data_IF_299423077295
#
_entry.id   IF_299423077295
#
_cell.length_a   1.000
_cell.length_b   1.000
_cell.length_c   1.000
_cell.angle_alpha   90.00
_cell.angle_beta   90.00
_cell.angle_gamma   90.00
#
_symmetry.space_group_name_H-M   'P 1'
#
loop_
_entity.id
_entity.type
_entity.pdbx_description
1 polymer ?
#
# COMPACT_ATOMS: atom_id res chain seq x y z
N UNK A 1 -4.78 -5.57 0.07
CA UNK A 1 -4.16 -5.30 -1.05
C UNK A 1 -5.02 -4.43 -1.78
N UNK A 2 -4.72 -3.15 -1.89
CA UNK A 2 -5.38 -2.22 -2.20
C UNK A 2 -5.23 -2.46 -4.27
N UNK A 3 -6.81 -2.64 -4.17
CA UNK A 3 -6.73 -2.24 -6.08
C UNK A 3 -7.30 -1.17 -6.22
N UNK A 4 -7.03 -0.66 -7.47
CA UNK A 4 -7.30 0.43 -8.45
C UNK A 4 -8.30 0.29 -9.21
N UNK A 5 -9.18 0.82 -9.54
CA UNK A 5 -10.07 0.95 -10.62
C UNK A 5 -10.44 1.92 -11.16
N UNK A 6 -10.58 1.92 -12.34
CA UNK A 6 -11.83 2.99 -13.48
C UNK A 6 -12.93 3.08 -13.26
N UNK A 7 -13.72 3.79 -12.82
CA UNK A 7 -15.15 3.09 -12.34
C UNK A 7 -15.62 4.22 -12.68
N UNK A 8 -17.14 4.45 -13.68
CA UNK A 8 -18.48 5.11 -13.64
C UNK A 8 -19.31 4.86 -12.61
N UNK A 9 -19.57 6.22 -11.66
CA UNK A 9 -20.21 6.42 -10.96
C UNK A 9 -22.20 6.85 -11.47
N UNK A 10 -22.70 6.34 -11.11
CA UNK A 10 -24.31 6.78 -11.73
C UNK A 10 -24.70 7.53 -10.47
N UNK A 11 -25.30 8.74 -11.10
CA UNK A 11 -25.81 10.16 -10.01
C UNK A 11 -26.73 9.68 -8.94
N UNK A 12 -27.85 8.85 -9.82
CA UNK A 12 -29.19 8.68 -8.87
C UNK A 12 -28.91 7.34 -8.12
N UNK A 13 -28.15 6.19 -8.39
CA UNK A 13 -28.07 5.47 -7.68
C UNK A 13 -27.12 4.73 -6.79
N UNK A 14 -26.18 5.84 -7.11
CA UNK A 14 -24.52 5.58 -6.53
C UNK A 14 -23.74 3.89 -7.25
N UNK A 15 -24.50 3.72 -8.20
CA UNK A 15 -24.32 2.44 -8.82
C UNK A 15 -22.54 2.42 -9.54
N UNK A 16 -21.99 2.03 -9.33
CA UNK A 16 -20.68 1.56 -9.54
C UNK A 16 -20.04 0.75 -10.66
N UNK A 17 -19.90 0.95 -11.70
CA UNK A 17 -19.59 0.26 -13.06
C UNK A 17 -18.31 0.28 -13.01
N UNK A 18 -17.44 -1.05 -13.39
CA UNK A 18 -16.25 -1.02 -13.77
C UNK A 18 -16.10 -0.53 -15.38
N UNK A 19 -15.09 0.47 -15.80
CA UNK A 19 -15.23 0.77 -17.05
C UNK A 19 -13.83 -0.18 -17.79
N UNK A 20 -14.54 -0.14 -18.92
CA UNK A 20 -13.27 -0.70 -19.90
C UNK A 20 -12.21 -0.20 -20.64
N UNK A 21 -11.66 0.20 -20.18
CA UNK A 21 -10.61 1.12 -20.69
C UNK A 21 -9.11 0.88 -20.33
N UNK A 22 -8.18 1.25 -21.81
CA UNK A 22 -6.93 0.67 -21.46
C UNK A 22 -6.32 1.56 -20.18
N UNK A 23 -6.89 2.40 -19.41
CA UNK A 23 -6.36 3.15 -17.92
C UNK A 23 -6.52 2.02 -17.29
N UNK A 24 -8.17 1.35 -17.24
CA UNK A 24 -8.41 0.10 -16.11
C UNK A 24 -7.81 -1.00 -16.17
N UNK A 25 -6.97 -1.52 -17.93
CA UNK A 25 -6.41 -2.27 -17.89
C UNK A 25 -4.93 -2.58 -17.47
N UNK A 26 -4.75 -1.00 -17.32
CA UNK A 26 -3.01 -0.45 -16.85
C UNK A 26 -3.10 -0.69 -15.15
N UNK A 27 -4.21 -0.14 -14.09
CA UNK A 27 -4.68 -0.31 -13.28
C UNK A 27 -4.70 -1.87 -12.49
N UNK A 28 -5.36 -2.93 -13.64
CA UNK A 28 -5.63 -4.04 -13.05
C UNK A 28 -5.14 -5.44 -13.70
N UNK A 29 -4.29 -5.18 -14.32
CA UNK A 29 -3.58 -6.41 -15.67
C UNK A 29 -2.47 -6.04 -15.62
N UNK A 30 -1.79 -5.15 -16.49
CA UNK A 30 -0.62 -5.16 -16.89
C UNK A 30 -0.09 -4.02 -17.18
N UNK A 31 0.63 -2.98 -16.71
CA UNK A 31 0.66 -1.34 -16.23
C UNK A 31 2.06 -1.27 -17.81
N UNK A 32 2.59 -1.82 -17.94
CA UNK A 32 3.50 -1.79 -18.90
C UNK A 32 3.82 -3.31 -19.67
N UNK A 33 4.74 -3.58 -20.62
CA UNK A 33 5.46 -5.18 -20.64
C UNK A 33 6.67 -5.17 -19.46
N UNK A 34 6.93 -4.57 -19.12
CA UNK A 34 7.54 -5.40 -18.32
C UNK A 34 7.30 -5.38 -16.85
N UNK A 35 6.23 -4.77 -16.29
CA UNK A 35 5.51 -5.00 -14.76
C UNK A 35 3.87 -4.90 -14.89
N UNK A 36 3.51 -5.97 -13.96
CA UNK A 36 1.81 -5.88 -14.00
C UNK A 36 1.62 -5.06 -13.01
N UNK A 37 0.50 -4.74 -12.82
CA UNK A 37 -0.19 -3.46 -12.25
C UNK A 37 0.27 -3.77 -10.41
N UNK A 38 0.91 -5.10 -10.31
CA UNK A 38 0.93 -4.80 -8.55
C UNK A 38 2.70 -3.98 -8.87
N UNK A 39 3.11 -4.63 -9.42
CA UNK A 39 5.05 -4.22 -9.93
C UNK A 39 5.40 -2.66 -9.59
N UNK A 40 4.21 -2.40 -10.68
CA UNK A 40 4.01 -1.00 -11.08
C UNK A 40 3.36 0.18 -10.02
N UNK A 41 2.52 -0.16 -8.94
CA UNK A 41 2.30 0.49 -7.69
C UNK A 41 3.13 0.40 -6.42
N UNK A 42 3.61 -0.94 -6.39
CA UNK A 42 5.56 -0.89 -5.76
C UNK A 42 5.99 -0.12 -6.38
N UNK A 43 6.58 -0.38 -7.53
CA UNK A 43 7.61 0.82 -7.92
C UNK A 43 7.44 2.70 -7.78
N UNK A 44 6.25 2.77 -8.03
CA UNK A 44 5.34 4.39 -7.79
C UNK A 44 5.91 4.29 -6.51
N UNK A 45 5.04 3.62 -5.52
CA UNK A 45 5.53 3.80 -4.08
C UNK A 45 7.11 4.10 -3.33
N UNK A 46 8.02 2.80 -4.10
CA UNK A 46 9.08 3.06 -3.33
C UNK A 46 9.87 3.96 -4.10
N UNK A 47 9.53 4.63 -4.95
CA UNK A 47 10.52 5.66 -6.10
C UNK A 47 9.72 6.64 -5.27
N UNK A 48 8.46 6.96 -5.17
CA UNK A 48 8.10 7.99 -3.97
C UNK A 48 8.89 8.11 -2.87
N UNK A 49 9.31 7.13 -2.35
CA UNK A 49 9.85 7.30 -0.82
C UNK A 49 11.07 7.43 -0.75
N UNK A 50 11.67 7.56 -2.32
CA UNK A 50 13.41 7.18 -2.27
C UNK A 50 13.44 9.06 -2.84
N UNK A 51 12.73 9.56 -3.44
CA UNK A 51 13.06 10.87 -4.55
C UNK A 51 12.18 11.85 -3.83
N UNK A 52 10.88 11.58 -2.96
CA UNK A 52 10.42 12.24 -2.64
C UNK A 52 9.46 13.01 -3.32
N UNK A 53 9.36 12.86 -4.47
CA UNK A 53 8.66 13.40 -5.82
C UNK A 53 8.46 12.50 -7.07
N UNK A 54 7.70 11.78 -7.44
CA UNK A 54 7.66 11.15 -8.85
C UNK A 54 6.70 11.41 -9.74
N UNK A 55 7.30 11.17 -10.82
CA UNK A 55 6.19 11.57 -11.93
C UNK A 55 5.46 10.23 -12.65
N UNK A 56 4.31 9.77 -12.85
CA UNK A 56 3.35 9.01 -13.52
C UNK A 56 3.59 9.24 -14.98
N UNK A 57 4.09 8.80 -16.03
CA UNK A 57 3.92 8.99 -17.32
C UNK A 57 3.23 8.13 -18.00
N UNK A 58 2.27 8.55 -19.02
CA UNK A 58 1.60 7.92 -19.95
C UNK A 58 2.69 7.85 -21.40
N UNK A 59 2.94 6.52 -21.28
CA UNK A 59 4.33 6.57 -22.45
C UNK A 59 3.14 5.78 -24.18
N UNK A 60 2.56 5.07 -23.42
CA UNK A 60 1.54 4.69 -25.00
C UNK A 60 -0.09 5.15 -24.88
N UNK A 61 0.02 5.74 -25.99
CA UNK A 61 -1.58 6.90 -25.76
C UNK A 61 -2.37 6.53 -27.07
N UNK A 62 -3.64 6.36 -27.41
CA UNK A 62 -4.54 5.76 -28.71
C UNK A 62 -4.50 7.00 -29.40
N UNK A 63 -4.31 8.18 -28.52
CA UNK A 63 -4.54 9.63 -29.55
C UNK A 63 -3.09 10.62 -28.51
N UNK A 64 -2.38 11.67 -29.90
CA UNK A 64 -1.69 12.49 -29.01
C UNK A 64 -2.50 13.24 -27.80
N UNK A 65 -1.82 13.12 -26.54
CA UNK A 65 -2.13 13.92 -25.53
C UNK A 65 -1.90 15.46 -25.14
N UNK A 66 -1.01 16.11 -26.28
CA UNK A 66 -1.32 17.67 -26.11
C UNK A 66 -1.85 18.09 -27.40
N UNK A 67 -2.56 17.38 -28.10
CA UNK A 67 -3.83 17.78 -29.24
C UNK A 67 -4.78 17.27 -28.76
N UNK A 68 -5.47 16.15 -28.09
CA UNK A 68 -6.89 16.02 -28.00
C UNK A 68 -6.61 15.38 -26.94
N UNK A 69 -7.72 15.81 -25.65
CA UNK A 69 -8.00 15.72 -24.48
C UNK A 69 -8.43 14.38 -24.52
N UNK A 70 -8.96 13.61 -25.52
CA UNK A 70 -9.99 12.13 -25.33
C UNK A 70 -8.98 11.38 -26.10
N UNK A 71 -7.85 11.13 -24.97
CA UNK A 71 -7.17 10.03 -25.13
C UNK A 71 -7.43 8.62 -24.22
N UNK A 72 -6.77 6.98 -24.99
CA UNK A 72 -6.65 6.21 -23.52
C UNK A 72 -4.96 6.16 -23.45
N UNK A 73 -4.87 5.65 -22.41
CA UNK A 73 -3.58 5.26 -22.16
C UNK A 73 -3.56 3.67 -21.80
N UNK A 74 -2.92 3.25 -23.06
CA UNK A 74 -2.75 1.86 -22.96
C UNK A 74 -1.13 1.57 -21.85
N UNK A 75 -0.15 2.20 -21.87
CA UNK A 75 0.74 2.24 -20.56
C UNK A 75 1.37 3.02 -19.86
N UNK A 76 1.40 2.92 -18.56
CA UNK A 76 1.88 3.57 -17.43
C UNK A 76 3.48 3.41 -17.22
N UNK A 77 4.68 4.39 -16.83
CA UNK A 77 5.94 4.31 -16.41
C UNK A 77 5.46 4.86 -15.66
N UNK A 78 6.74 4.86 -14.29
CA UNK A 78 7.22 5.50 -13.24
C UNK A 78 8.01 6.45 -13.60
N UNK A 79 8.62 7.48 -13.54
CA UNK A 79 9.77 8.23 -13.64
C UNK A 79 10.39 9.37 -12.75
N UNK A 80 11.61 9.84 -12.63
CA UNK A 80 12.23 10.57 -11.80
C UNK A 80 11.99 11.37 -12.83
N UNK A 81 11.68 13.09 -11.11
CA UNK A 81 11.93 14.27 -12.00
C UNK A 81 13.11 14.85 -11.70
N UNK A 82 14.09 15.24 -12.90
CA UNK A 82 15.17 15.89 -12.72
C UNK A 82 14.97 17.51 -12.76
N UNK A 83 14.20 18.36 -13.92
CA UNK A 83 14.25 19.36 -13.44
C UNK A 83 13.04 19.79 -13.60
N UNK A 84 12.56 21.09 -12.90
CA UNK A 84 10.87 21.83 -12.80
C UNK A 84 11.05 23.27 -13.83
N UNK A 85 10.62 23.15 -14.67
CA UNK A 85 9.96 24.33 -15.73
C UNK A 85 9.01 24.52 -15.05
N UNK A 86 8.32 26.12 -15.56
CA UNK A 86 7.35 26.51 -15.83
C UNK A 86 6.05 25.67 -16.16
N UNK A 87 5.67 25.20 -17.17
CA UNK A 87 4.57 24.43 -17.45
C UNK A 87 4.85 22.94 -17.81
N UNK A 88 6.48 23.05 -17.78
CA UNK A 88 6.70 21.55 -18.29
C UNK A 88 7.48 21.08 -17.27
N UNK A 89 7.61 19.47 -17.33
CA UNK A 89 8.81 18.87 -16.31
C UNK A 89 9.73 17.97 -17.17
N UNK A 90 10.80 17.74 -16.62
CA UNK A 90 11.89 17.35 -17.51
C UNK A 90 12.14 15.80 -16.68
N UNK A 91 11.52 14.67 -16.81
CA UNK A 91 11.15 13.23 -16.43
C UNK A 91 12.79 12.02 -17.11
N UNK A 92 13.22 11.68 -16.55
CA UNK A 92 14.31 10.52 -16.51
C UNK A 92 13.48 9.07 -16.80
N UNK A 93 12.90 8.25 -17.74
CA UNK A 93 12.02 7.36 -17.99
C UNK A 93 12.79 6.74 -18.94
N UNK A 94 12.57 4.67 -18.30
CA UNK A 94 13.32 3.98 -19.72
C UNK A 94 12.36 4.03 -20.73
N UNK A 95 13.22 3.75 -21.66
CA UNK A 95 12.57 3.96 -23.09
C UNK A 95 12.18 2.49 -23.62
N UNK A 96 11.45 1.60 -23.85
CA UNK A 96 11.55 0.19 -24.06
C UNK A 96 11.83 -0.23 -25.25
N UNK A 97 11.43 0.74 -26.49
CA UNK A 97 12.47 0.74 -27.80
C UNK A 97 13.31 0.66 -27.79
N UNK A 98 14.50 1.71 -26.92
CA UNK A 98 15.92 2.05 -27.32
C UNK A 98 16.80 1.42 -26.07
N UNK A 99 15.72 0.88 -25.08
CA UNK A 99 16.38 0.68 -24.32
C UNK A 99 17.26 1.32 -23.15
N UNK A 100 16.96 2.55 -23.02
CA UNK A 100 17.72 3.32 -22.16
C UNK A 100 16.94 4.01 -21.33
N UNK A 101 17.95 4.99 -20.32
CA UNK A 101 16.97 5.93 -19.79
C UNK A 101 17.11 6.91 -20.05
N UNK A 102 15.92 7.69 -21.25
CA UNK A 102 16.01 9.24 -21.29
C UNK A 102 15.66 9.82 -20.83
N UNK A 103 16.01 11.42 -20.90
CA UNK A 103 15.44 12.52 -20.29
C UNK A 103 14.29 13.17 -21.21
N UNK A 104 12.95 13.07 -20.86
CA UNK A 104 11.85 13.83 -21.56
C UNK A 104 11.06 14.67 -21.24
N UNK A 105 11.36 15.93 -21.96
CA UNK A 105 10.37 16.86 -21.54
C UNK A 105 8.78 16.90 -21.60
N UNK A 106 8.05 16.88 -20.84
CA UNK A 106 6.60 16.63 -21.06
C UNK A 106 5.92 17.46 -20.28
N UNK A 107 4.73 18.46 -21.18
CA UNK A 107 3.95 18.82 -20.00
C UNK A 107 3.18 18.69 -18.80
N UNK A 108 3.62 19.73 -17.33
CA UNK A 108 2.31 19.20 -16.52
C UNK A 108 1.02 19.15 -16.54
N UNK A 109 0.47 19.10 -17.49
CA UNK A 109 -1.09 18.50 -17.94
C UNK A 109 -1.01 16.89 -18.02
N UNK A 110 -0.16 16.58 -18.88
CA UNK A 110 -0.17 15.19 -19.23
C UNK A 110 0.25 14.21 -18.04
N UNK A 111 1.37 14.91 -17.44
CA UNK A 111 2.01 13.76 -16.40
C UNK A 111 1.31 13.75 -14.72
N UNK A 112 1.06 12.63 -14.19
CA UNK A 112 0.88 12.98 -12.56
C UNK A 112 2.08 12.80 -11.86
N UNK A 113 1.91 13.90 -11.06
CA UNK A 113 3.13 14.60 -10.49
C UNK A 113 2.78 14.06 -8.71
N UNK A 114 3.18 12.99 -8.27
CA UNK A 114 2.72 12.06 -6.87
C UNK A 114 3.94 12.58 -6.01
N UNK A 115 3.58 13.59 -4.86
CA UNK A 115 4.59 13.82 -4.02
C UNK A 115 3.90 13.21 -2.31
N UNK A 116 5.68 12.85 -2.02
CA UNK A 116 5.45 11.87 -0.75
C UNK A 116 4.66 12.80 0.29
N UNK A 117 3.35 12.30 0.77
CA UNK A 117 2.73 13.15 1.74
C UNK A 117 3.55 13.08 3.34
N UNK A 118 4.41 12.47 3.61
CA UNK A 118 5.47 12.14 4.62
C UNK A 118 6.70 12.89 4.00
N UNK A 119 6.73 13.40 2.91
CA UNK A 119 8.18 14.11 2.51
C UNK A 119 9.15 14.67 3.78
N UNK A 120 8.49 15.44 4.87
CA UNK A 120 9.12 15.97 6.05
C UNK A 120 9.55 15.30 6.82
N UNK A 121 9.43 14.03 6.60
CA UNK A 121 9.27 13.05 7.72
C UNK A 121 10.53 11.81 7.18
N UNK A 122 10.38 12.02 5.77
CA UNK A 122 11.47 10.48 4.95
C UNK A 122 12.21 11.61 4.30
N UNK A 123 12.03 12.32 2.97
CA UNK A 123 12.66 12.95 2.18
C UNK A 123 13.65 14.40 2.38
N UNK A 124 12.87 15.36 3.45
CA UNK A 124 13.95 16.48 3.79
C UNK A 124 14.91 16.45 4.10
N UNK A 125 15.90 17.17 3.96
CA UNK A 125 17.49 17.06 4.43
C UNK A 125 17.60 17.11 6.03
N UNK A 126 16.79 17.38 6.87
CA UNK A 126 16.87 17.31 7.78
C UNK A 126 15.79 16.22 8.79
N UNK A 127 15.05 15.61 7.58
CA UNK A 127 14.43 14.63 8.34
C UNK A 127 15.09 13.20 9.18
N UNK A 128 14.01 12.89 10.36
CA UNK A 128 14.52 11.96 11.33
C UNK A 128 14.98 10.72 10.05
N UNK A 129 14.38 9.97 9.02
CA UNK A 129 15.17 8.86 8.42
C UNK A 129 16.36 9.46 8.20
N UNK A 130 17.03 10.66 7.70
CA UNK A 130 18.30 10.93 7.02
C UNK A 130 19.10 11.02 8.30
N UNK A 131 18.57 11.54 9.75
CA UNK A 131 19.61 12.04 10.93
C UNK A 131 20.03 10.40 11.06
N UNK A 132 18.85 9.72 11.31
CA UNK A 132 18.82 8.14 11.88
C UNK A 132 19.43 7.37 10.68
N UNK A 133 19.91 7.64 9.61
CA UNK A 133 21.04 7.05 8.77
C UNK A 133 22.57 7.36 8.95
N UNK A 134 22.45 9.05 9.40
CA UNK A 134 23.64 9.37 9.41
C UNK A 134 24.11 8.63 10.58
N UNK A 135 23.66 9.00 11.65
CA UNK A 135 23.45 7.58 12.94
C UNK A 135 23.85 6.57 13.34
N UNK A 136 23.75 6.09 12.31
CA UNK A 136 23.95 4.42 11.94
C UNK A 136 25.55 4.67 11.25
N UNK A 137 25.56 5.34 10.47
CA UNK A 137 26.39 5.55 9.53
C UNK A 137 27.77 6.10 10.31
N UNK A 138 27.48 6.45 11.54
CA UNK A 138 28.49 7.07 12.44
C UNK A 138 28.59 5.71 13.47
N UNK A 139 27.73 4.97 13.33
CA UNK A 139 28.28 3.90 14.55
C UNK A 139 28.92 2.79 14.26
N UNK A 140 28.56 2.73 13.11
CA UNK A 140 29.32 1.49 11.64
C UNK A 140 30.65 2.08 11.54
N UNK A 141 30.63 3.20 11.64
CA UNK A 141 32.47 4.19 11.56
C UNK A 141 33.01 4.11 12.84
N UNK A 142 32.30 4.06 13.91
CA UNK A 142 33.22 3.71 15.08
C UNK A 142 33.48 2.78 15.73
N UNK A 143 32.62 1.43 15.45
CA UNK A 143 33.23 0.07 15.39
C UNK A 143 34.47 -0.51 14.58
N UNK A 144 34.35 0.22 13.24
CA UNK A 144 35.84 0.33 12.32
C UNK A 144 36.77 1.02 12.67
N UNK A 145 36.63 1.97 13.84
CA UNK A 145 37.88 2.91 13.96
C UNK A 145 37.90 2.66 15.30
N UNK A 146 39.36 1.88 14.81
CA UNK A 146 40.18 0.87 15.83
C UNK A 146 40.95 2.13 16.40
N UNK A 147 40.75 3.06 17.53
CA UNK A 147 41.11 4.04 18.01
C UNK A 147 41.71 3.59 19.61
N UNK A 148 43.10 3.54 19.15
CA UNK A 148 44.10 3.50 19.92
C UNK A 148 44.01 5.06 20.79
N UNK A 149 43.28 4.85 21.58
CA UNK A 149 43.18 5.92 22.69
C UNK A 149 44.48 5.88 23.98
N UNK A 150 45.47 6.10 23.57
CA UNK A 150 47.19 5.98 24.18
C UNK A 150 47.46 7.47 24.65
N UNK A 151 47.37 7.80 25.74
CA UNK A 151 48.68 9.35 25.63
C UNK A 151 49.88 9.08 26.22
N UNK A 152 51.08 8.82 25.72
CA UNK A 152 52.59 8.70 25.65
C UNK A 152 52.93 10.26 26.26
N UNK A 153 53.51 10.25 27.45
CA UNK A 153 54.38 11.35 28.53
C UNK A 153 56.09 10.64 28.12
N UNK A 154 56.23 11.45 26.77
CA UNK A 154 57.94 11.63 26.73
C UNK A 154 58.37 12.09 28.11
N UNK A 155 59.77 11.85 28.33
CA UNK A 155 60.34 12.34 29.62
C UNK A 155 61.13 13.18 29.53
N UNK A 156 61.40 13.64 28.18
CA UNK A 156 62.11 14.82 27.58
C UNK A 156 61.32 15.94 27.14
N UNK A 157 61.73 17.32 27.66
CA UNK A 157 61.30 18.59 27.49
C UNK A 157 61.05 19.19 26.28
N UNK A 158 60.28 19.38 25.21
CA UNK A 158 60.40 19.68 24.00
C UNK A 158 60.69 21.35 23.94
N UNK A 159 61.94 21.64 24.35
CA UNK A 159 62.39 22.94 24.36
C UNK A 159 63.23 23.30 22.69
N UNK A 160 63.87 22.41 22.11
CA UNK A 160 64.49 22.93 21.24
C UNK A 160 64.02 21.81 19.83
N UNK A 161 64.09 22.11 18.57
CA UNK A 161 63.56 21.79 17.14
C UNK A 161 63.79 20.32 17.04
N UNK A 162 65.17 20.15 17.74
CA UNK A 162 65.56 18.46 17.60
C UNK A 162 65.29 17.70 18.19
N UNK A 163 64.56 17.93 19.35
CA UNK A 163 63.67 17.55 20.19
C UNK A 163 62.51 17.56 19.92
N UNK A 164 61.87 18.23 19.07
CA UNK A 164 60.13 18.33 18.70
C UNK A 164 60.41 17.32 17.62
N UNK A 165 61.49 17.04 16.60
CA UNK A 165 61.62 16.26 15.56
C UNK A 165 61.38 15.17 15.85
N UNK A 166 62.29 14.64 17.34
CA UNK A 166 62.26 13.11 17.96
C UNK A 166 61.05 12.87 18.23
N UNK A 167 60.34 13.86 19.08
CA UNK A 167 58.82 13.27 19.80
C UNK A 167 57.91 13.48 18.19
N UNK A 168 58.44 13.99 17.18
CA UNK A 168 57.44 13.45 16.07
C UNK A 168 57.42 12.04 15.54
N UNK A 169 58.66 11.71 15.31
CA UNK A 169 58.98 10.46 14.58
C UNK A 169 58.71 9.13 15.78
N UNK A 170 58.87 9.50 17.09
CA UNK A 170 57.99 8.44 17.93
C UNK A 170 56.91 8.38 17.76
N UNK A 171 55.88 9.14 17.81
CA UNK A 171 55.05 9.56 17.81
C UNK A 171 54.59 8.61 16.31
N UNK A 172 54.72 8.56 15.15
CA UNK A 172 54.84 7.95 13.68
C UNK A 172 55.39 6.43 13.93
N UNK A 173 56.15 6.54 14.54
CA UNK A 173 56.85 5.06 14.81
C UNK A 173 55.63 4.27 15.61
N UNK A 174 55.10 4.82 16.49
CA UNK A 174 54.09 4.15 17.37
C UNK A 174 52.58 4.20 16.68
N UNK A 175 52.07 5.37 15.84
CA UNK A 175 51.28 4.76 14.69
C UNK A 175 51.50 3.37 13.97
N UNK A 176 52.69 3.55 13.46
CA UNK A 176 53.25 2.36 12.50
C UNK A 176 53.46 0.98 13.46
N UNK A 177 53.41 0.84 14.66
CA UNK A 177 53.37 -0.35 14.70
C UNK A 177 52.05 -0.68 15.69
N UNK A 178 51.25 0.24 16.00
CA UNK A 178 49.90 0.14 16.53
C UNK A 178 49.42 -0.76 15.29
N UNK A 179 49.26 0.31 13.88
CA UNK A 179 48.35 -0.28 13.26
C UNK A 179 49.02 -1.68 12.41
N UNK A 180 50.02 -1.94 12.36
CA UNK A 180 50.88 -3.03 11.52
C UNK A 180 50.30 -4.40 12.65
N UNK A 181 50.46 -4.09 14.03
CA UNK A 181 50.43 -5.12 14.61
C UNK A 181 49.06 -5.49 15.30
N UNK A 182 48.42 -6.88 14.96
CA UNK A 182 46.66 -7.34 14.88
C UNK A 182 46.53 -7.51 16.57
N UNK A 183 47.33 -7.11 17.36
CA UNK A 183 46.65 -6.82 18.88
C UNK A 183 47.16 -5.81 19.54
N UNK A 184 47.45 -4.24 18.54
CA UNK A 184 47.54 -2.87 18.81
C UNK A 184 48.92 -3.06 19.78
N UNK A 185 49.99 -3.85 19.76
CA UNK A 185 51.28 -4.06 20.62
C UNK A 185 51.92 -2.94 20.71
N UNK A 186 52.71 -1.93 20.89
CA UNK A 186 53.77 -1.06 20.78
C UNK A 186 54.93 -1.40 21.70
N UNK A 187 56.25 -0.83 21.72
CA UNK A 187 57.46 -0.98 22.58
C UNK A 187 57.78 0.43 23.25
N UNK A 188 57.53 0.55 24.39
CA UNK A 188 58.21 2.14 25.30
C UNK A 188 59.11 1.87 25.67
N UNK A 189 59.90 2.81 25.91
CA UNK A 189 60.88 2.95 26.55
C UNK A 189 60.52 2.60 27.92
N UNK A 190 61.60 2.06 29.07
CA UNK A 190 61.32 2.15 30.24
C UNK A 190 61.02 3.21 31.20
N UNK A 191 61.43 4.73 30.26
CA UNK A 191 61.36 5.69 30.88
C UNK A 191 60.18 6.65 30.55
N UNK A 192 59.76 6.01 29.12
CA UNK A 192 58.25 6.53 28.74
C UNK A 192 56.75 6.23 29.93
N UNK A 193 56.11 7.44 29.91
CA UNK A 193 54.69 6.85 30.50
C UNK A 193 53.97 6.88 29.46
N UNK A 194 52.91 5.69 29.71
CA UNK A 194 51.46 5.02 28.41
C UNK A 194 50.83 5.11 29.37
N UNK A 195 49.47 5.84 29.49
CA UNK A 195 48.32 5.76 30.31
C UNK A 195 47.18 5.80 29.16
N UNK A 196 46.90 4.40 29.21
CA UNK A 196 45.57 4.18 28.32
C UNK A 196 44.07 5.39 28.95
N UNK A 197 43.36 5.64 27.74
CA UNK A 197 42.53 6.92 28.14
C UNK A 197 41.44 5.47 27.96
N UNK A 198 40.90 5.57 29.51
CA UNK A 198 39.64 4.96 29.79
C UNK A 198 38.27 6.26 29.69
N UNK A 199 38.22 5.74 28.26
CA UNK A 199 36.88 6.59 28.08
C UNK A 199 35.38 5.89 28.63
N UNK A 200 34.87 5.76 29.52
CA UNK A 200 33.87 4.97 29.96
C UNK A 200 32.97 5.04 28.78
N UNK A 201 33.07 3.86 27.74
CA UNK A 201 32.03 3.62 26.56
C UNK A 201 30.94 3.69 26.89
N UNK A 202 29.91 4.60 27.42
CA UNK A 202 28.92 5.19 27.37
C UNK A 202 28.50 6.11 26.03
N UNK A 203 29.27 4.94 24.50
CA UNK A 203 28.65 5.78 23.72
C UNK A 203 26.99 6.00 23.78
N UNK A 204 26.68 7.52 23.51
CA UNK A 204 25.14 7.24 23.75
C UNK A 204 24.75 7.55 22.26
N UNK A 205 25.19 7.15 21.42
CA UNK A 205 24.81 6.96 20.11
C UNK A 205 23.71 5.69 20.34
N UNK A 206 23.95 4.39 20.95
CA UNK A 206 22.82 3.42 20.84
C UNK A 206 21.50 3.84 20.95
N UNK A 207 21.60 4.94 22.64
CA UNK A 207 20.52 5.55 22.97
C UNK A 207 19.63 6.49 22.48
N UNK A 208 20.37 7.23 21.46
CA UNK A 208 20.00 8.52 20.64
C UNK A 208 19.37 7.97 19.20
N UNK A 209 20.21 6.37 18.70
CA UNK A 209 19.66 5.51 17.44
C UNK A 209 18.12 4.95 18.05
N UNK A 210 18.05 4.60 19.03
CA UNK A 210 16.55 4.17 19.33
C UNK A 210 15.65 4.97 19.93
N UNK A 211 16.42 6.34 20.60
CA UNK A 211 15.80 7.38 20.59
C UNK A 211 14.89 7.74 19.27
N UNK A 212 15.79 7.87 18.29
CA UNK A 212 15.29 8.68 16.77
C UNK A 212 14.43 7.55 15.88
N UNK A 213 14.74 6.36 16.26
CA UNK A 213 13.90 4.95 15.58
C UNK A 213 12.61 5.37 16.20
N UNK A 214 12.06 5.42 17.56
CA UNK A 214 11.14 5.33 18.40
C UNK A 214 10.20 6.89 17.55
N UNK A 215 11.23 8.05 17.64
CA UNK A 215 10.31 9.40 17.57
C UNK A 215 9.76 9.34 15.52
N UNK A 216 10.63 8.17 14.71
CA UNK A 216 10.95 7.97 13.51
C UNK A 216 9.44 7.28 13.28
N UNK A 217 9.38 5.91 13.90
CA UNK A 217 7.76 5.25 13.95
C UNK A 217 6.79 6.05 14.73
N UNK A 218 6.90 6.94 15.54
CA UNK A 218 5.60 7.82 16.00
C UNK A 218 5.35 8.98 14.51
N UNK A 219 6.44 9.23 14.34
CA UNK A 219 5.57 10.49 13.30
C UNK A 219 5.25 9.65 11.96
N UNK A 220 5.48 8.07 11.85
CA UNK A 220 4.97 7.83 10.50
C UNK A 220 3.47 7.29 11.33
N UNK A 221 3.39 7.29 12.35
CA UNK A 221 2.12 6.70 12.79
C UNK A 221 1.97 5.13 12.91
N UNK A 222 3.15 4.54 13.35
CA UNK A 222 3.61 2.94 13.25
C UNK A 222 3.82 2.56 14.60
N UNK A 223 3.53 1.28 15.15
CA UNK A 223 3.72 0.66 16.54
C UNK A 223 5.21 -0.12 15.93
N UNK A 224 5.76 -0.37 17.32
CA UNK A 224 6.92 -2.23 16.34
C UNK A 224 6.04 -3.48 16.37
N UNK A 225 4.92 -3.36 16.86
CA UNK A 225 3.85 -4.81 16.93
C UNK A 225 3.65 -4.54 15.72
N UNK A 226 3.44 -3.63 14.93
CA UNK A 226 3.39 -3.87 13.74
C UNK A 226 4.40 -4.76 12.56
N UNK A 227 5.52 -3.87 12.96
CA UNK A 227 6.57 -4.77 12.26
C UNK A 227 6.62 -6.31 12.81
N UNK A 228 6.64 -6.45 13.92
CA UNK A 228 7.02 -7.82 14.86
C UNK A 228 5.45 -8.51 14.35
N UNK A 229 4.58 -8.19 13.30
CA UNK A 229 3.57 -8.91 13.11
C UNK A 229 2.31 -9.39 14.75
N UNK A 230 2.74 -8.90 15.41
CA UNK A 230 1.91 -8.93 16.96
C UNK A 230 1.02 -7.41 17.45
N UNK A 231 0.64 -7.09 16.07
CA UNK A 231 -0.39 -6.14 16.40
C UNK A 231 -1.50 -5.74 16.49
N UNK A 232 -2.23 -5.06 17.30
CA UNK A 232 -4.09 -5.03 17.67
C UNK A 232 -4.38 -4.82 16.50
N UNK A 233 -5.95 -5.58 15.87
CA UNK A 233 -6.69 -4.26 14.74
C UNK A 233 -6.65 -3.18 15.27
N UNK A 234 -6.56 -2.29 16.82
CA UNK A 234 -6.81 -0.60 16.51
C UNK A 234 -5.45 -0.13 16.14
N UNK A 235 -4.18 -0.85 16.04
CA UNK A 235 -3.16 -0.33 16.01
C UNK A 235 -3.04 -0.63 14.13
N UNK A 236 -3.94 -1.32 13.91
CA UNK A 236 -3.36 -2.04 12.24
C UNK A 236 -4.63 -0.47 11.59
N UNK A 237 -5.53 -0.60 12.72
CA UNK A 237 -6.36 0.82 11.77
C UNK A 237 -5.50 1.96 11.95
N UNK A 238 -5.06 2.62 12.67
CA UNK A 238 -4.10 3.60 13.16
C UNK A 238 -3.22 3.42 11.93
N UNK A 239 -2.32 2.57 11.72
CA UNK A 239 -1.50 2.53 10.70
C UNK A 239 -2.11 2.58 9.63
N UNK A 240 -3.20 2.15 8.77
CA UNK A 240 -3.44 2.49 7.93
C UNK A 240 -4.03 3.75 7.49
N UNK A 241 -5.48 4.46 8.33
CA UNK A 241 -5.44 5.66 8.16
C UNK A 241 -4.53 6.90 8.32
N UNK A 242 -3.78 6.46 9.48
CA UNK A 242 -2.68 7.51 9.12
C UNK A 242 -1.32 7.28 7.84
N UNK A 243 -1.09 6.15 7.95
CA UNK A 243 0.03 5.83 6.95
C UNK A 243 -0.44 5.73 5.16
N UNK A 244 -1.28 4.46 5.29
CA UNK A 244 -1.51 4.07 3.77
C UNK A 244 -2.38 4.62 2.98
N UNK A 245 -3.52 5.26 3.71
CA UNK A 245 -4.68 5.77 3.08
C UNK A 245 -4.48 7.68 2.41
N UNK A 246 -3.67 7.95 3.45
CA UNK A 246 -3.08 9.14 2.90
C UNK A 246 -2.14 9.10 1.71
N UNK A 247 -1.34 8.06 1.48
CA UNK A 247 -0.79 8.08 0.23
C UNK A 247 -1.54 7.11 -1.07
N UNK A 248 -2.95 6.62 -0.77
CA UNK A 248 -2.96 6.14 -1.13
C UNK A 248 -4.31 7.03 -2.01
N UNK A 249 -4.93 7.37 -1.32
CA UNK A 249 -5.56 9.13 -1.81
C UNK A 249 -4.81 10.38 -1.98
N UNK A 250 -3.45 10.34 -2.43
CA UNK A 250 -2.63 11.62 -2.94
C UNK A 250 -2.73 10.92 -4.54
N UNK A 251 -2.21 9.40 -4.35
CA UNK A 251 -2.22 8.93 -6.04
C UNK A 251 -3.54 8.80 -7.05
N UNK A 252 -4.81 8.46 -6.11
CA UNK A 252 -6.17 8.79 -6.47
C UNK A 252 -6.65 9.87 -7.10
N UNK A 253 -6.22 11.19 -6.02
CA UNK A 253 -6.39 12.26 -6.41
C UNK A 253 -5.55 12.77 -7.65
N UNK A 254 -4.01 12.37 -8.12
CA UNK A 254 -3.36 12.68 -9.51
C UNK A 254 -4.31 12.21 -10.31
N UNK A 255 -4.10 11.25 -10.12
CA UNK A 255 -4.81 9.94 -11.78
C UNK A 255 -6.00 10.59 -11.58
N UNK A 256 -6.99 10.68 -11.13
CA UNK A 256 -8.21 11.92 -11.04
C UNK A 256 -8.30 12.85 -12.29
N UNK A 257 -7.39 13.95 -11.53
CA UNK A 257 -6.60 14.66 -11.75
C UNK A 257 -6.45 15.18 -13.47
N UNK A 258 -5.37 14.26 -13.72
CA UNK A 258 -4.45 14.55 -14.78
C UNK A 258 -5.44 13.20 -16.52
N UNK A 259 -5.13 11.92 -15.53
CA UNK A 259 -6.02 11.22 -16.44
C UNK A 259 -7.21 10.96 -16.80
N UNK A 260 -8.21 11.53 -15.98
CA UNK A 260 -9.81 11.86 -16.76
C UNK A 260 -10.13 13.30 -17.02
N UNK A 261 -10.64 13.53 -17.81
CA UNK A 261 -11.04 14.54 -18.93
C UNK A 261 -11.51 15.33 -17.98
N UNK A 262 -12.12 16.15 -18.36
CA UNK A 262 -13.24 17.46 -17.44
C UNK A 262 -14.42 16.22 -17.69
N UNK A 263 -14.81 16.39 -19.30
CA UNK A 263 -15.89 15.65 -19.68
C UNK A 263 -16.18 14.48 -19.06
N UNK A 264 -15.27 13.76 -18.40
CA UNK A 264 -14.89 12.10 -18.23
C UNK A 264 -15.93 12.50 -16.63
N UNK A 265 -14.92 13.50 -16.07
CA UNK A 265 -15.08 13.66 -14.47
C UNK A 265 -16.70 14.00 -14.42
N UNK A 266 -17.22 15.11 -15.66
CA UNK A 266 -18.91 15.48 -15.29
C UNK A 266 -20.15 14.51 -15.48
N UNK A 267 -19.85 13.26 -16.87
CA UNK A 267 -20.11 12.23 -16.74
C UNK A 267 -20.07 10.89 -15.53
N UNK A 268 -19.61 11.22 -14.49
CA UNK A 268 -19.46 10.77 -13.18
C UNK A 268 -18.37 9.70 -13.38
N UNK A 269 -17.14 9.61 -14.30
CA UNK A 269 -16.02 8.96 -14.58
C UNK A 269 -15.37 9.47 -12.46
N UNK A 270 -14.97 8.08 -12.24
CA UNK A 270 -13.69 8.50 -11.32
C UNK A 270 -12.85 7.32 -11.05
N UNK A 271 -11.75 7.76 -10.28
CA UNK A 271 -10.52 6.63 -9.93
C UNK A 271 -10.92 5.83 -8.51
N UNK A 272 -11.34 4.73 -7.97
CA UNK A 272 -11.77 4.81 -7.20
C UNK A 272 -10.58 3.26 -6.45
N UNK A 273 -10.04 3.30 -4.92
CA UNK A 273 -9.35 2.26 -4.98
C UNK A 273 -10.34 1.15 -3.70
N UNK A 274 -10.49 0.05 -3.59
CA UNK A 274 -10.78 -0.89 -2.98
C UNK A 274 -9.55 -2.00 -1.87
N UNK A 275 -10.01 -1.82 -0.86
CA UNK A 275 -8.77 -2.61 -0.21
C UNK A 275 -10.05 -3.72 0.32
N UNK A 276 -9.34 -5.16 0.07
CA UNK A 276 -10.18 -6.07 1.08
C UNK A 276 -9.40 -6.25 2.28
N UNK A 277 -10.26 -5.82 3.35
CA UNK A 277 -10.36 -6.06 4.59
C UNK A 277 -10.54 -6.91 5.25
N UNK A 278 -11.03 -8.05 4.40
CA UNK A 278 -11.82 -9.42 5.22
C UNK A 278 -10.54 -10.64 5.07
N UNK A 279 -9.59 -10.39 4.21
CA UNK A 279 -7.76 -11.22 4.01
C UNK A 279 -7.60 -11.26 5.46
N UNK A 280 -7.51 -10.12 6.55
CA UNK A 280 -7.07 -10.20 7.92
C UNK A 280 -7.96 -10.91 8.76
N UNK A 281 -9.18 -10.39 8.54
CA UNK A 281 -10.24 -11.25 9.72
C UNK A 281 -10.73 -11.99 9.90
N UNK A 282 -10.52 -12.57 11.22
CA UNK A 282 -10.30 -14.11 11.52
C UNK A 282 -11.73 -14.81 10.93
N UNK A 283 -12.51 -15.61 11.18
CA UNK A 283 -13.24 -16.46 10.29
C UNK A 283 -14.35 -16.62 11.43
N UNK A 284 -14.38 -16.32 12.24
CA UNK A 284 -15.05 -15.92 13.51
C UNK A 284 -15.87 -15.02 13.12
N UNK A 285 -15.00 -14.18 13.52
CA UNK A 285 -16.11 -12.26 13.06
C UNK A 285 -16.44 -12.12 11.91
N UNK A 286 -15.88 -12.79 10.36
CA UNK A 286 -16.81 -13.12 9.26
C UNK A 286 -18.12 -13.72 9.38
N UNK A 287 -17.88 -15.01 9.99
CA UNK A 287 -19.53 -15.38 10.43
C UNK A 287 -21.02 -14.69 11.67
N UNK A 288 -19.94 -13.92 12.27
CA UNK A 288 -20.78 -12.92 12.93
C UNK A 288 -21.24 -11.89 12.65
N UNK A 289 -20.37 -11.67 11.40
CA UNK A 289 -20.78 -10.60 10.39
C UNK A 289 -21.66 -10.90 9.80
N UNK A 290 -21.39 -12.11 9.05
CA UNK A 290 -22.42 -12.43 7.76
C UNK A 290 -23.98 -12.80 8.67
N UNK A 291 -23.98 -13.39 9.78
CA UNK A 291 -25.31 -13.67 10.02
C UNK A 291 -25.94 -12.38 10.24
N UNK A 292 -25.32 -11.42 10.78
CA UNK A 292 -25.84 -9.77 11.35
C UNK A 292 -26.48 -9.39 9.82
N UNK A 293 -25.43 -9.18 8.96
CA UNK A 293 -26.07 -8.59 7.86
C UNK A 293 -27.16 -9.39 6.80
N UNK A 294 -27.03 -10.63 7.17
CA UNK A 294 -28.16 -11.48 6.57
C UNK A 294 -29.16 -11.74 7.26
N UNK A 295 -29.30 -11.05 8.55
CA UNK A 295 -30.38 -11.13 8.98
C UNK A 295 -31.07 -9.77 8.83
N UNK A 296 -30.72 -8.56 8.58
CA UNK A 296 -30.70 -7.40 8.47
C UNK A 296 -31.41 -7.04 6.89
N UNK A 297 -31.28 -8.22 6.38
CA UNK A 297 -31.48 -8.25 4.26
C UNK A 297 -30.39 -7.09 3.97
N UNK A 298 -29.32 -6.87 4.74
CA UNK A 298 -28.23 -6.16 4.17
C UNK A 298 -27.30 -6.69 3.06
N UNK A 299 -27.21 -7.51 2.78
CA UNK A 299 -26.29 -8.61 2.09
C UNK A 299 -27.20 -9.98 1.80
N UNK A 300 -27.06 -10.88 -0.01
CA UNK A 300 -27.62 -11.78 0.11
C UNK A 300 -26.53 -12.86 0.62
N UNK A 301 -27.15 -14.12 0.70
CA UNK A 301 -25.46 -15.11 0.66
C UNK A 301 -25.50 -15.22 -0.52
N UNK A 302 -25.35 -15.43 -1.57
CA UNK A 302 -24.25 -15.01 -2.50
C UNK A 302 -23.03 -14.36 -2.24
N UNK A 303 -23.76 -13.00 -1.94
CA UNK A 303 -22.70 -12.03 -2.12
C UNK A 303 -21.54 -12.32 -0.52
N UNK A 304 -22.55 -12.61 0.64
CA UNK A 304 -21.70 -13.29 1.75
C UNK A 304 -20.38 -14.26 0.90
N UNK A 305 -21.28 -14.68 0.12
CA UNK A 305 -20.46 -16.05 -0.14
C UNK A 305 -18.75 -15.69 -0.94
N UNK A 306 -19.11 -14.97 -1.85
CA UNK A 306 -18.36 -13.84 -2.94
C UNK A 306 -17.47 -13.57 -1.59
N UNK A 307 -17.73 -12.56 -0.70
CA UNK A 307 -16.71 -11.86 -0.15
C UNK A 307 -15.75 -13.21 0.85
N UNK A 308 -16.48 -14.15 1.25
CA UNK A 308 -15.35 -14.82 1.91
C UNK A 308 -14.81 -16.42 1.22
N UNK A 309 -14.90 -16.07 -0.31
CA UNK A 309 -14.28 -16.16 -1.67
C UNK A 309 -14.91 -18.12 -1.98
N UNK A 310 -15.81 -18.31 -1.00
CA UNK A 310 -16.88 -19.58 -1.34
C UNK A 310 -17.74 -18.95 -2.81
N UNK A 311 -17.45 -20.13 -3.66
CA UNK A 311 -18.96 -20.03 -5.18
C UNK A 311 -19.84 -19.64 -4.63
N UNK A 312 -20.54 -19.14 -5.48
CA UNK A 312 -21.83 -19.42 -5.21
C UNK A 312 -22.36 -19.99 -5.50
N UNK A 313 -23.76 -20.00 -4.64
CA UNK A 313 -25.06 -21.06 -4.89
C UNK A 313 -25.54 -20.77 -5.98
N UNK A 314 -26.16 -21.81 -6.70
CA UNK A 314 -26.89 -21.75 -7.79
C UNK A 314 -28.68 -21.95 -7.04
N UNK A 315 -28.67 -22.11 -5.51
CA UNK A 315 -29.79 -21.82 -5.04
C UNK A 315 -30.48 -20.46 -5.75
N UNK A 316 -31.49 -20.55 -5.93
CA UNK A 316 -32.51 -19.19 -5.84
C UNK A 316 -32.65 -18.08 -4.93
N UNK A 317 -32.41 -19.01 -3.40
CA UNK A 317 -33.31 -18.38 -2.37
C UNK A 317 -31.48 -17.34 -2.47
N UNK A 318 -30.50 -18.36 -2.64
CA UNK A 318 -29.04 -17.32 -2.05
C UNK A 318 -29.20 -16.07 -2.72
N UNK A 319 -29.92 -15.56 -3.45
CA UNK A 319 -29.62 -14.22 -4.52
C UNK A 319 -30.78 -13.36 -3.74
N UNK A 320 -31.47 -13.95 -2.76
CA UNK A 320 -32.50 -13.13 -2.21
C UNK A 320 -32.17 -12.68 -1.04
N UNK A 321 -32.80 -11.10 -0.93
CA UNK A 321 -32.71 -10.21 0.88
C UNK A 321 -33.72 -10.89 1.48
N UNK A 322 -33.61 -12.12 1.96
CA UNK A 322 -34.25 -12.64 3.16
C UNK A 322 -33.77 -13.25 4.15
N UNK A 323 -34.24 -12.68 5.48
CA UNK A 323 -33.63 -13.34 6.47
C UNK A 323 -34.06 -15.02 6.72
N UNK A 324 -32.74 -15.63 6.87
CA UNK A 324 -32.77 -17.07 6.48
C UNK A 324 -33.49 -17.20 8.09
N UNK A 325 -33.39 -16.58 9.00
CA UNK A 325 -34.23 -17.38 10.47
C UNK A 325 -34.96 -17.00 10.79
N UNK A 326 -35.72 -16.00 10.05
CA UNK A 326 -37.19 -16.08 10.45
C UNK A 326 -38.29 -17.04 9.62
N UNK A 327 -38.84 -17.76 10.14
CA UNK A 327 -39.85 -18.51 9.77
C UNK A 327 -41.01 -17.65 8.53
N UNK A 328 -40.98 -16.80 7.48
CA UNK A 328 -41.84 -16.97 6.44
C UNK A 328 -40.98 -15.59 6.04
N UNK A 329 -40.41 -16.11 4.73
CA UNK A 329 -40.46 -14.95 3.26
C UNK A 329 -40.18 -15.80 2.12
N UNK A 330 -39.44 -16.88 2.22
CA UNK A 330 -38.97 -17.68 1.37
C UNK A 330 -39.00 -19.24 1.79
N UNK A 331 -40.32 -19.86 2.81
CA UNK A 331 -40.22 -21.14 2.05
C UNK A 331 -41.20 -21.20 0.41
N UNK A 332 -40.04 -21.65 -0.25
CA UNK A 332 -40.84 -21.95 -1.47
C UNK A 332 -41.72 -23.25 -0.86
N UNK A 333 -43.34 -23.74 -0.42
CA UNK A 333 -44.48 -24.55 -1.03
C UNK A 333 -43.02 -25.49 -1.80
N UNK A 334 -42.88 -26.37 -0.36
CA UNK A 334 -42.09 -28.01 -0.74
C UNK A 334 -43.54 -28.51 -0.32
N UNK A 335 -44.26 -28.62 -1.18
CA UNK A 335 -45.63 -29.32 -1.47
C UNK A 335 -46.36 -28.84 -2.31
N UNK A 336 -46.46 -28.84 -3.32
CA UNK A 336 -47.47 -29.08 -4.45
C UNK A 336 -46.68 -30.58 -5.14
N UNK A 337 -46.25 -31.36 -4.70
CA UNK A 337 -46.63 -32.37 -5.18
C UNK A 337 -48.17 -32.89 -5.07
N UNK A 338 -48.55 -32.64 -6.23
CA UNK A 338 -50.24 -32.97 -6.22
C UNK A 338 -49.93 -34.60 -6.93
N UNK A 339 -49.17 -35.36 -5.99
CA UNK A 339 -49.70 -36.85 -5.81
C UNK A 339 -51.27 -37.03 -5.91
N UNK A 340 -51.80 -36.73 -7.19
CA UNK A 340 -53.17 -36.97 -7.73
C UNK A 340 -53.43 -38.09 -6.59
N UNK A 341 -54.39 -38.41 -5.01
CA UNK A 341 -55.22 -38.87 -4.99
C UNK A 341 -56.41 -39.33 -5.34
N UNK A 342 -56.71 -40.14 -5.98
CA UNK A 342 -57.90 -40.36 -6.87
C UNK A 342 -59.20 -40.34 -6.25
N UNK A 343 -59.10 -40.41 -4.49
CA UNK A 343 -60.55 -40.90 -4.38
C UNK A 343 -61.29 -39.45 -3.66
N UNK A 344 -60.44 -37.77 -3.76
CA UNK A 344 -61.47 -36.76 -3.46
C UNK A 344 -62.77 -36.11 -4.61
N UNK A 345 -62.40 -36.69 -5.64
CA UNK A 345 -63.04 -36.45 -6.71
C UNK A 345 -64.31 -36.75 -6.94
N UNK A 346 -64.56 -37.75 -6.50
CA UNK A 346 -66.09 -38.74 -6.45
C UNK A 346 -67.15 -38.08 -6.19
N UNK A 347 -66.79 -36.85 -4.32
CA UNK A 347 -67.84 -36.75 -3.45
C UNK A 347 -68.55 -35.62 -4.73
N UNK A 348 -67.94 -34.68 -5.23
CA UNK A 348 -68.56 -32.94 -5.81
C UNK A 348 -68.81 -33.19 -6.30
N UNK A 349 -68.44 -34.07 -7.85
CA UNK A 349 -68.91 -34.80 -8.82
C UNK A 349 -70.61 -35.13 -8.95
N UNK A 350 -70.64 -35.87 -8.00
CA UNK A 350 -72.01 -36.59 -7.24
C UNK A 350 -73.37 -35.76 -6.80
N UNK A 351 -72.22 -34.30 -6.03
CA UNK A 351 -73.45 -33.13 -5.61
C UNK A 351 -73.75 -32.38 -6.77
N UNK A 352 -72.83 -31.98 -7.61
CA UNK A 352 -73.17 -31.19 -8.72
C UNK A 352 -73.92 -31.91 -9.81
N UNK A 353 -74.13 -33.25 -9.84
CA UNK A 353 -74.94 -33.90 -10.96
C UNK A 353 -76.31 -34.34 -10.54
N UNK A 354 -76.19 -34.01 -8.90
CA UNK A 354 -77.50 -34.38 -8.01
C UNK A 354 -78.34 -33.14 -8.36
N UNK A 355 -77.88 -32.17 -8.02
CA UNK A 355 -78.00 -30.93 -7.95
C UNK A 355 -79.21 -30.30 -9.58
N UNK A 356 -77.71 -30.49 -10.90
CA UNK A 356 -78.63 -30.53 -11.87
C UNK A 356 -79.64 -31.59 -12.43
N UNK A 357 -79.71 -33.04 -12.10
CA UNK A 357 -80.69 -33.54 -11.89
C UNK A 357 -82.51 -33.38 -10.96
N UNK A 358 -82.48 -32.41 -10.10
CA UNK A 358 -83.14 -31.92 -8.82
C UNK A 358 -83.95 -30.06 -9.19
N UNK A 359 -82.87 -29.58 -9.59
CA UNK A 359 -83.16 -28.31 -10.47
C UNK A 359 -83.31 -27.76 -11.57
N UNK A 360 -82.72 -28.65 -12.39
CA UNK A 360 -82.45 -28.11 -13.94
C UNK A 360 -83.76 -28.00 -14.65
N UNK A 361 -84.74 -28.39 -14.80
CA UNK A 361 -86.10 -28.60 -15.31
C UNK A 361 -87.88 -27.52 -14.84
N UNK A 362 -86.49 -26.67 -14.06
CA UNK A 362 -87.80 -25.61 -13.90
C UNK A 362 -87.76 -24.37 -14.54
N UNK A 363 -86.75 -24.19 -15.79
CA UNK A 363 -86.62 -23.12 -16.11
C UNK A 363 -87.29 -23.16 -17.77
N UNK A 364 -88.01 -24.15 -18.15
CA UNK A 364 -88.77 -23.90 -18.85
C UNK A 364 -90.18 -24.59 -19.18
N UNK A 365 -91.08 -23.48 -18.56
CA UNK A 365 -92.27 -22.81 -19.21
C UNK A 365 -93.28 -21.13 -18.63
#
# INVERSE_FOLDING_TARGET
MANFKHVKINSQNDDVTDMDSGLNNCLNVEANIDQTHIQFIHDLVYSMFDEGVVAVVPVETTLNPDVTGSYDINSLRVGRIVNWFPRHVEVQLYNDVTGQNERITISKSNVAIIENPLYAVVNNDNSTLKRLVRKLNQLDNEEDAGRLDLIISVPYGIKTETQRQMAERRIADIEAQLRSGKNGIAYIDGTEKAMQLNRPVNSQLPEEINALSQQFYNQLGLTANVFNGTASEAELKTYYSRTVDPIIENIVAEFRRKFLTKTARTQGQSIVYYRDLFKTVPVEQIATLGDTLRRNEIATSNEVRKFIGLRPSNDPKADLLANPNMPGATQPAAGDSTATDPSANADTQMYEDAYQQLYGDKQQQ
#
